data_IF_055631900176
#
_entry.id   IF_055631900176
#
_cell.length_a   1.000
_cell.length_b   1.000
_cell.length_c   1.000
_cell.angle_alpha   90.00
_cell.angle_beta   90.00
_cell.angle_gamma   90.00
#
_symmetry.space_group_name_H-M   'P 1'
#
loop_
_entity.id
_entity.type
_entity.pdbx_description
1 polymer ?
#
# COMPACT_ATOMS: atom_id res chain seq x y z
N UNK A 1 50.01 14.41 9.16
CA UNK A 1 48.64 13.60 9.50
C UNK A 1 48.23 13.19 7.58
N UNK A 2 49.14 12.49 7.39
CA UNK A 2 48.63 11.96 5.81
C UNK A 2 49.84 10.03 5.92
N UNK A 3 50.23 9.68 6.96
CA UNK A 3 50.79 8.51 6.71
C UNK A 3 49.88 7.36 7.80
N UNK A 4 49.21 8.11 8.76
CA UNK A 4 48.30 7.39 9.30
C UNK A 4 47.27 6.75 8.49
N UNK A 5 46.71 7.23 7.18
CA UNK A 5 45.74 7.23 6.44
C UNK A 5 46.00 6.30 5.63
N UNK A 6 47.25 6.21 5.31
CA UNK A 6 47.80 5.36 3.95
C UNK A 6 47.74 3.91 4.89
N UNK A 7 48.06 3.85 5.85
CA UNK A 7 48.62 2.46 7.00
C UNK A 7 46.75 2.14 7.29
N UNK A 8 46.35 3.08 7.37
CA UNK A 8 44.72 2.77 8.35
C UNK A 8 44.15 1.34 6.60
N UNK A 9 44.44 2.19 5.29
CA UNK A 9 43.47 2.00 4.06
C UNK A 9 44.35 0.12 3.25
N UNK A 10 45.63 0.16 4.04
CA UNK A 10 46.02 -1.09 3.87
C UNK A 10 46.00 -2.14 4.60
N UNK A 11 45.90 -1.48 5.71
CA UNK A 11 45.27 -2.52 6.85
C UNK A 11 43.84 -3.14 6.53
N UNK A 12 43.18 -2.25 6.04
CA UNK A 12 41.95 -2.35 5.48
C UNK A 12 41.42 -3.52 3.94
N UNK A 13 42.60 -3.05 3.78
CA UNK A 13 42.86 -3.88 2.47
C UNK A 13 43.53 -5.15 2.79
N UNK A 14 43.96 -5.32 3.31
CA UNK A 14 44.80 -6.75 3.69
C UNK A 14 44.02 -7.55 4.45
N UNK A 15 42.99 -7.06 5.42
CA UNK A 15 41.35 -8.05 6.04
C UNK A 15 40.26 -7.94 4.90
N UNK A 16 40.20 -7.07 4.11
CA UNK A 16 39.36 -7.64 2.69
C UNK A 16 40.18 -8.64 1.64
N UNK A 17 40.87 -8.98 1.61
CA UNK A 17 42.03 -10.02 1.20
C UNK A 17 42.21 -11.10 1.84
N UNK A 18 42.23 -11.34 2.78
CA UNK A 18 41.96 -12.48 4.13
C UNK A 18 40.61 -13.08 4.17
N UNK A 19 39.54 -12.42 3.93
CA UNK A 19 37.87 -12.19 4.26
C UNK A 19 37.89 -13.58 3.12
N UNK A 20 38.72 -12.95 1.42
CA UNK A 20 37.92 -13.91 0.86
C UNK A 20 38.61 -15.07 0.23
N UNK A 21 39.32 -15.35 1.16
CA UNK A 21 40.15 -17.10 0.95
C UNK A 21 39.54 -18.09 2.34
N UNK A 22 38.57 -18.04 2.39
CA UNK A 22 37.52 -19.46 2.66
C UNK A 22 35.94 -19.63 2.78
N UNK A 23 35.55 -18.51 1.48
CA UNK A 23 33.99 -18.97 1.66
C UNK A 23 34.20 -20.56 0.76
N UNK A 24 34.43 -21.78 1.14
CA UNK A 24 33.59 -22.73 0.86
C UNK A 24 32.37 -22.38 0.52
N UNK A 25 31.49 -22.46 -0.84
CA UNK A 25 30.32 -22.46 -1.08
C UNK A 25 29.71 -23.35 -0.23
N UNK A 26 28.95 -23.23 1.24
CA UNK A 26 27.78 -23.79 1.17
C UNK A 26 26.98 -23.57 -0.07
N UNK A 27 26.74 -24.41 -0.74
CA UNK A 27 25.51 -24.71 -2.14
C UNK A 27 24.34 -24.84 -0.76
N UNK A 28 24.06 -23.69 -0.09
CA UNK A 28 22.53 -23.56 0.43
C UNK A 28 21.68 -23.92 -1.16
N UNK A 29 21.77 -24.86 -1.76
CA UNK A 29 20.71 -25.56 -2.53
C UNK A 29 18.82 -24.83 -2.07
N UNK A 30 19.00 -23.63 -2.68
CA UNK A 30 17.22 -22.96 -2.80
C UNK A 30 16.46 -24.61 -2.30
N UNK A 31 16.02 -24.98 -1.52
CA UNK A 31 14.66 -26.17 -1.29
C UNK A 31 13.91 -26.37 -2.42
N UNK A 32 14.48 -27.81 -2.90
CA UNK A 32 13.78 -28.00 -4.58
C UNK A 32 12.16 -27.75 -4.02
N UNK A 33 11.46 -27.20 -4.35
CA UNK A 33 10.18 -27.66 -4.39
C UNK A 33 9.25 -28.69 -4.68
N UNK A 34 9.03 -29.52 -4.09
CA UNK A 34 8.47 -30.67 -3.96
C UNK A 34 7.06 -30.43 -4.31
N UNK A 35 6.69 -31.01 -5.22
CA UNK A 35 5.36 -31.23 -5.95
C UNK A 35 4.71 -32.39 -4.75
N UNK A 36 3.96 -32.30 -3.99
CA UNK A 36 3.03 -33.32 -3.67
C UNK A 36 1.23 -33.55 -4.12
N UNK A 37 0.62 -34.77 -4.18
CA UNK A 37 -0.66 -34.76 -4.62
C UNK A 37 -1.72 -35.34 -3.86
N UNK A 38 -2.45 -34.81 -3.78
CA UNK A 38 -3.66 -35.10 -3.15
C UNK A 38 -5.02 -35.39 -3.78
N UNK A 39 -5.73 -36.87 -3.89
CA UNK A 39 -6.62 -37.21 -4.22
C UNK A 39 -6.23 -37.61 -5.98
N UNK A 40 -7.19 -38.05 -6.45
CA UNK A 40 -7.04 -38.26 -7.85
C UNK A 40 -6.33 -40.24 -8.55
N UNK A 41 -5.54 -40.10 -9.58
CA UNK A 41 -5.27 -42.17 -9.63
C UNK A 41 -3.77 -41.80 -9.86
N UNK A 42 -3.19 -41.05 -9.44
CA UNK A 42 -1.36 -41.01 -9.55
C UNK A 42 -0.97 -42.03 -8.71
N UNK A 43 -0.07 -42.75 -8.79
CA UNK A 43 1.02 -42.96 -7.91
C UNK A 43 1.34 -42.34 -6.72
N UNK A 44 1.18 -42.47 -5.72
CA UNK A 44 1.88 -42.10 -4.16
C UNK A 44 1.08 -40.43 -3.70
N UNK A 45 -0.38 -40.27 -4.46
CA UNK A 45 -1.09 -39.45 -4.14
C UNK A 45 -1.47 -39.62 -2.92
N UNK A 46 -1.50 -38.78 -1.80
CA UNK A 46 -2.29 -38.67 -0.71
C UNK A 46 -3.20 -39.29 -0.60
N UNK A 47 -4.29 -39.32 0.02
CA UNK A 47 -5.93 -39.05 0.39
C UNK A 47 -6.37 -38.18 0.58
N UNK A 48 -6.08 -37.47 2.13
CA UNK A 48 -6.80 -37.05 3.10
C UNK A 48 -5.21 -35.35 2.68
N UNK A 49 -5.74 -34.42 2.52
CA UNK A 49 -5.32 -32.82 2.59
C UNK A 49 -3.98 -32.66 4.04
N UNK A 50 -4.78 -33.24 4.39
CA UNK A 50 -3.98 -33.11 6.25
C UNK A 50 -2.34 -34.11 6.31
N UNK A 51 -2.95 -35.05 5.39
CA UNK A 51 -1.67 -35.99 5.67
C UNK A 51 -0.23 -35.65 4.26
N UNK A 52 -0.80 -34.87 3.43
CA UNK A 52 0.42 -34.43 2.46
C UNK A 52 0.88 -32.96 3.68
N UNK A 53 0.19 -32.19 3.78
CA UNK A 53 0.85 -30.97 4.95
C UNK A 53 1.49 -31.58 5.69
N UNK A 54 1.48 -32.46 6.29
CA UNK A 54 2.34 -33.17 7.36
C UNK A 54 3.56 -33.75 6.45
N UNK A 55 3.62 -34.20 5.25
CA UNK A 55 4.58 -34.72 5.13
C UNK A 55 5.32 -33.36 4.57
N UNK A 56 4.67 -32.23 3.89
CA UNK A 56 5.56 -30.94 3.10
C UNK A 56 6.62 -30.71 4.21
N UNK A 57 7.17 -29.85 3.59
CA UNK A 57 8.83 -28.71 4.28
C UNK A 57 8.53 -27.72 3.67
N UNK A 58 9.18 -26.87 3.99
CA UNK A 58 8.63 -25.27 3.65
C UNK A 58 9.09 -25.29 2.15
N UNK A 59 8.38 -23.86 1.11
CA UNK A 59 9.00 -24.12 -0.06
C UNK A 59 8.01 -25.09 -0.89
N UNK A 60 7.21 -26.24 -0.18
CA UNK A 60 6.94 -27.09 -1.24
C UNK A 60 4.94 -26.63 -1.79
N UNK A 61 4.80 -27.08 -2.52
CA UNK A 61 3.31 -27.22 -3.04
C UNK A 61 2.52 -28.49 -2.96
N UNK A 62 1.13 -28.14 -2.76
CA UNK A 62 0.48 -29.21 -2.57
C UNK A 62 -0.84 -29.28 -3.41
N UNK A 63 -0.72 -29.91 -4.37
CA UNK A 63 -2.15 -29.75 -5.72
C UNK A 63 -2.87 -30.60 -5.25
N UNK A 64 -4.05 -30.31 -5.09
CA UNK A 64 -5.53 -31.11 -4.36
C UNK A 64 -6.34 -31.03 -5.62
N UNK A 65 -6.71 -32.63 -6.44
CA UNK A 65 -7.62 -32.52 -7.35
C UNK A 65 -8.90 -32.92 -6.83
N UNK A 66 -9.95 -32.64 -7.70
CA UNK A 66 -11.65 -32.82 -7.37
C UNK A 66 -11.23 -33.72 -6.41
N UNK A 67 -12.40 -33.78 -5.05
CA UNK A 67 -12.81 -34.53 -4.38
C UNK A 67 -13.57 -33.54 -3.45
N UNK A 68 -13.81 -34.46 -2.20
CA UNK A 68 -14.22 -33.88 -1.22
C UNK A 68 -12.73 -34.39 0.02
N UNK A 69 -12.90 -33.27 0.82
CA UNK A 69 -11.94 -33.50 1.68
C UNK A 69 -11.89 -32.77 3.07
N UNK A 70 -11.62 -33.18 4.59
CA UNK A 70 -11.61 -32.92 5.81
C UNK A 70 -10.71 -31.39 6.12
N UNK A 71 -11.54 -30.62 6.95
CA UNK A 71 -10.52 -29.67 7.08
C UNK A 71 -9.10 -29.86 7.59
N UNK A 72 -8.19 -28.70 7.55
CA UNK A 72 -6.85 -28.57 7.84
C UNK A 72 -6.62 -27.82 8.48
N UNK A 73 -5.46 -28.14 9.14
CA UNK A 73 -4.32 -27.16 9.85
C UNK A 73 -3.43 -27.23 8.82
N UNK A 74 -2.43 -25.90 8.33
CA UNK A 74 -1.29 -25.78 7.74
C UNK A 74 -0.49 -24.97 8.95
N UNK A 75 0.44 -25.69 9.38
CA UNK A 75 1.73 -25.68 10.40
C UNK A 75 3.03 -24.95 10.02
N UNK A 76 3.21 -24.93 8.77
CA UNK A 76 4.26 -24.65 7.81
C UNK A 76 4.38 -23.57 7.23
N UNK A 77 5.49 -23.33 6.94
CA UNK A 77 5.70 -21.73 6.04
C UNK A 77 5.91 -21.61 4.58
N UNK A 78 5.46 -20.92 3.87
CA UNK A 78 6.31 -20.69 2.53
C UNK A 78 5.39 -22.36 1.97
N UNK A 79 3.94 -22.67 2.03
CA UNK A 79 3.41 -23.23 1.85
C UNK A 79 2.49 -22.91 0.24
N UNK A 80 2.08 -23.66 -0.54
CA UNK A 80 1.41 -23.74 -1.90
C UNK A 80 0.43 -24.23 -1.81
N UNK A 81 -0.89 -24.40 -1.47
CA UNK A 81 -1.98 -25.01 -1.32
C UNK A 81 -2.86 -24.58 -2.88
N UNK A 82 -3.53 -25.28 -3.43
CA UNK A 82 -3.58 -25.22 -5.11
C UNK A 82 -4.88 -26.30 -4.98
N UNK A 83 -6.35 -25.72 -4.73
CA UNK A 83 -7.71 -26.68 -5.42
C UNK A 83 -7.59 -26.28 -6.49
N UNK A 84 -7.64 -27.91 -7.43
CA UNK A 84 -8.42 -28.02 -8.77
C UNK A 84 -9.74 -28.79 -8.73
N UNK A 85 -10.77 -28.04 -8.27
CA UNK A 85 -12.10 -28.31 -7.85
C UNK A 85 -12.33 -28.93 -6.62
N UNK A 86 -11.19 -28.98 -5.51
CA UNK A 86 -11.20 -29.48 -4.32
C UNK A 86 -12.04 -28.77 -3.68
N UNK A 87 -13.09 -29.84 -2.85
CA UNK A 87 -13.88 -29.21 -1.36
C UNK A 87 -13.57 -29.78 -0.30
N UNK A 88 -13.34 -28.58 0.51
CA UNK A 88 -13.14 -28.96 1.81
C UNK A 88 -13.72 -28.52 2.76
N UNK A 89 -13.62 -29.01 3.86
CA UNK A 89 -13.98 -28.05 5.62
C UNK A 89 -13.22 -27.02 5.83
N UNK A 90 -13.44 -26.72 7.04
CA UNK A 90 -12.60 -25.22 7.54
C UNK A 90 -11.01 -25.77 6.96
N UNK A 91 -10.43 -24.17 6.75
CA UNK A 91 -9.03 -24.44 6.64
C UNK A 91 -8.57 -23.44 8.38
N UNK A 92 -7.53 -24.06 8.90
CA UNK A 92 -6.99 -23.12 9.70
C UNK A 92 -5.26 -23.15 9.63
N UNK A 93 -4.81 -21.49 8.81
CA UNK A 93 -3.66 -21.32 8.25
C UNK A 93 -2.83 -20.77 9.93
N UNK A 94 -1.91 -21.27 10.83
CA UNK A 94 -1.22 -20.79 11.56
C UNK A 94 -0.07 -20.13 11.48
N UNK A 95 0.84 -20.88 10.18
CA UNK A 95 2.32 -20.36 9.81
C UNK A 95 2.07 -19.05 9.14
N UNK A 96 3.25 -18.20 8.60
CA UNK A 96 3.27 -17.09 7.66
C UNK A 96 3.36 -17.94 6.20
N UNK A 97 3.32 -17.12 4.94
CA UNK A 97 3.34 -16.86 3.86
C UNK A 97 3.08 -18.13 3.19
N UNK A 98 1.31 -18.55 3.65
CA UNK A 98 0.89 -19.84 3.14
C UNK A 98 0.22 -19.25 1.76
N UNK A 99 -0.07 -19.40 0.82
CA UNK A 99 -0.80 -19.55 -0.41
C UNK A 99 -1.89 -20.42 -0.21
N UNK A 100 -2.96 -19.81 -0.01
CA UNK A 100 -4.05 -20.84 -0.50
C UNK A 100 -5.36 -20.42 -1.79
N UNK A 101 -5.36 -21.47 -2.36
CA UNK A 101 -5.67 -21.20 -4.04
C UNK A 101 -6.26 -22.22 -4.36
N UNK A 102 -7.70 -21.33 -5.35
CA UNK A 102 -8.67 -22.25 -5.87
C UNK A 102 -9.40 -23.41 -5.16
N UNK A 103 -9.52 -23.41 -4.02
CA UNK A 103 -10.13 -24.02 -3.34
C UNK A 103 -12.14 -23.88 -2.98
N UNK A 104 -12.86 -24.69 -3.16
CA UNK A 104 -14.36 -24.71 -2.32
C UNK A 104 -14.68 -25.10 -1.42
N UNK A 105 -14.15 -24.40 0.17
CA UNK A 105 -14.54 -23.84 1.79
C UNK A 105 -15.75 -24.06 1.94
N UNK A 106 -16.55 -24.93 2.78
CA UNK A 106 -18.05 -24.78 3.03
C UNK A 106 -18.12 -25.58 4.35
N UNK A 107 -19.15 -25.20 4.75
CA UNK A 107 -20.09 -26.11 5.84
C UNK A 107 -19.87 -26.27 7.17
N UNK A 108 -18.80 -25.01 7.46
CA UNK A 108 -17.87 -25.05 8.34
C UNK A 108 -18.31 -23.64 9.77
N UNK A 109 -18.10 -23.67 10.74
CA UNK A 109 -18.15 -22.31 11.81
C UNK A 109 -17.26 -21.30 11.42
N UNK A 110 -16.29 -21.41 11.32
CA UNK A 110 -15.02 -20.73 10.45
C UNK A 110 -14.39 -21.39 9.32
N UNK A 111 -15.00 -20.59 8.18
CA UNK A 111 -14.15 -21.64 6.83
C UNK A 111 -13.08 -21.75 6.40
N UNK A 112 -11.92 -20.37 6.48
CA UNK A 112 -11.00 -19.71 6.90
C UNK A 112 -10.56 -19.31 7.95
N UNK A 113 -9.32 -19.34 8.74
CA UNK A 113 -8.92 -19.05 9.86
C UNK A 113 -7.41 -18.61 9.68
N UNK A 114 -7.00 -17.35 9.69
CA UNK A 114 -5.81 -16.99 9.28
C UNK A 114 -5.15 -16.69 11.45
N UNK A 115 -4.38 -17.10 11.77
CA UNK A 115 -3.20 -16.36 12.67
C UNK A 115 -2.06 -16.01 12.18
N UNK A 116 -1.47 -16.34 11.06
CA UNK A 116 -0.33 -15.96 10.78
C UNK A 116 0.37 -14.72 9.95
N UNK A 117 0.95 -14.33 9.65
CA UNK A 117 0.91 -12.80 8.66
C UNK A 117 2.08 -13.65 7.36
N UNK A 118 1.75 -12.17 6.24
CA UNK A 118 2.23 -12.67 4.81
C UNK A 118 0.97 -13.72 3.71
N UNK A 119 0.28 -14.10 4.83
CA UNK A 119 -0.53 -15.29 4.10
C UNK A 119 -1.43 -14.56 2.94
N UNK A 120 -1.68 -15.26 2.12
CA UNK A 120 -2.36 -15.17 0.58
C UNK A 120 -3.71 -15.88 0.08
N UNK A 121 -4.62 -15.65 0.61
CA UNK A 121 -5.71 -16.46 -0.30
C UNK A 121 -6.83 -15.66 -1.21
N UNK A 122 -6.81 -16.88 -2.57
CA UNK A 122 -6.84 -16.05 -3.66
C UNK A 122 -7.72 -17.38 -4.23
N UNK A 123 -8.88 -17.12 -5.41
CA UNK A 123 -9.66 -17.91 -6.11
C UNK A 123 -10.29 -18.91 -5.45
N UNK A 124 -10.40 -18.49 -4.19
CA UNK A 124 -11.34 -19.61 -3.38
C UNK A 124 -13.02 -19.08 -3.43
N UNK A 125 -13.97 -20.26 -3.74
CA UNK A 125 -15.16 -20.43 -3.55
C UNK A 125 -15.82 -20.36 -1.72
N UNK A 126 -15.85 -19.31 -0.84
CA UNK A 126 -15.92 -19.77 0.46
C UNK A 126 -17.59 -19.40 0.91
N UNK A 127 -18.21 -20.51 1.32
CA UNK A 127 -19.85 -20.35 1.72
C UNK A 127 -20.47 -21.57 3.00
N UNK A 128 -21.41 -21.33 2.73
CA UNK A 128 -22.18 -21.73 3.91
C UNK A 128 -22.02 -21.81 5.06
N UNK A 129 -20.80 -21.31 5.57
CA UNK A 129 -20.59 -21.28 6.66
C UNK A 129 -21.16 -20.50 7.76
N UNK A 130 -20.80 -20.33 9.14
CA UNK A 130 -21.42 -19.20 9.64
C UNK A 130 -20.11 -17.84 9.56
N UNK A 131 -19.16 -17.84 9.60
CA UNK A 131 -17.84 -16.89 9.53
C UNK A 131 -17.19 -17.43 7.64
N UNK A 132 -16.74 -16.71 6.94
CA UNK A 132 -16.07 -16.91 5.46
C UNK A 132 -14.82 -16.93 6.08
N UNK A 133 -13.74 -16.04 6.01
CA UNK A 133 -12.57 -16.33 6.74
C UNK A 133 -12.50 -14.55 7.49
N UNK A 134 -11.65 -15.62 8.55
CA UNK A 134 -11.27 -14.62 10.09
C UNK A 134 -9.49 -14.98 9.79
N UNK A 135 -9.62 -13.61 10.21
CA UNK A 135 -8.07 -12.89 10.79
C UNK A 135 -8.01 -12.79 11.91
N UNK A 136 -7.46 -13.34 13.08
CA UNK A 136 -7.08 -12.91 14.19
C UNK A 136 -5.86 -11.95 14.36
N UNK A 137 -5.55 -10.81 14.80
CA UNK A 137 -4.40 -9.90 14.72
C UNK A 137 -4.18 -9.89 16.35
N UNK A 138 -3.21 -10.18 16.91
CA UNK A 138 -3.14 -9.74 18.33
C UNK A 138 -1.82 -9.64 18.36
N UNK A 139 -0.94 -9.40 19.57
CA UNK A 139 0.48 -8.97 19.79
C UNK A 139 0.69 -10.71 20.42
N UNK A 140 1.96 -11.11 19.79
CA UNK A 140 2.12 -12.53 20.37
C UNK A 140 3.50 -11.80 21.52
N UNK A 141 3.29 -12.19 23.17
CA UNK A 141 4.18 -11.78 23.67
C UNK A 141 5.85 -12.88 23.77
N UNK A 142 5.50 -14.22 22.91
CA UNK A 142 6.54 -15.32 23.04
C UNK A 142 7.37 -15.34 21.94
N UNK A 143 6.71 -15.04 20.43
CA UNK A 143 7.47 -14.13 19.68
C UNK A 143 7.99 -12.99 19.69
N UNK A 144 7.42 -12.02 20.27
CA UNK A 144 7.78 -10.03 20.21
C UNK A 144 7.22 -9.77 18.64
N UNK A 145 5.52 -10.72 17.97
CA UNK A 145 5.40 -10.34 16.72
C UNK A 145 3.93 -9.98 17.13
N UNK A 146 3.36 -9.26 15.85
CA UNK A 146 1.95 -8.67 15.29
C UNK A 146 1.84 -10.11 14.84
N UNK A 147 0.47 -10.25 15.32
CA UNK A 147 -0.09 -11.44 13.94
C UNK A 147 -1.05 -11.07 13.52
N UNK A 148 -1.84 -11.56 12.40
CA UNK A 148 -2.87 -10.79 11.57
C UNK A 148 -2.37 -9.64 10.70
N UNK A 149 -0.79 -10.36 10.47
CA UNK A 149 -1.07 -8.72 9.37
C UNK A 149 -0.10 -8.83 7.97
N UNK A 150 -0.17 -8.10 7.35
CA UNK A 150 0.03 -8.44 5.76
C UNK A 150 -0.45 -9.42 4.79
N UNK A 151 -1.70 -9.75 5.24
CA UNK A 151 -1.83 -11.12 4.71
C UNK A 151 -3.00 -10.01 3.27
N UNK A 152 -3.36 -10.83 2.70
CA UNK A 152 -4.17 -10.63 1.06
C UNK A 152 -4.56 -11.43 0.79
N UNK A 153 -6.29 -10.90 0.97
CA UNK A 153 -7.91 -11.89 0.20
C UNK A 153 -8.02 -11.24 -1.02
N UNK A 154 -8.07 -11.81 -1.63
CA UNK A 154 -8.29 -11.48 -3.58
C UNK A 154 -9.10 -12.39 -4.17
N UNK A 155 -8.90 -11.85 -4.98
CA UNK A 155 -9.93 -12.70 -5.98
C UNK A 155 -10.79 -14.06 -5.71
N UNK A 156 -12.04 -14.13 -4.45
CA UNK A 156 -12.56 -14.89 -3.97
C UNK A 156 -13.86 -14.61 -3.97
N UNK A 157 -14.81 -15.65 -3.97
CA UNK A 157 -16.29 -15.45 -3.75
C UNK A 157 -16.31 -16.17 -2.18
N UNK A 158 -17.01 -15.33 -1.86
CA UNK A 158 -17.23 -15.79 -0.21
C UNK A 158 -18.67 -15.23 -0.21
N UNK A 159 -20.00 -15.97 0.22
CA UNK A 159 -21.14 -15.96 0.06
C UNK A 159 -22.17 -17.06 0.88
N UNK A 160 -23.10 -16.41 1.28
CA UNK A 160 -24.14 -17.11 1.75
C UNK A 160 -23.49 -17.85 3.46
N UNK A 161 -22.62 -16.67 4.06
CA UNK A 161 -22.37 -17.33 5.52
C UNK A 161 -23.84 -16.34 6.55
N UNK A 162 -23.54 -17.34 7.41
CA UNK A 162 -24.40 -17.02 8.26
C UNK A 162 -24.25 -15.38 9.16
N UNK A 163 -22.98 -15.07 9.18
CA UNK A 163 -22.48 -14.10 9.99
C UNK A 163 -21.63 -13.13 9.63
N UNK A 164 -20.37 -13.07 8.83
CA UNK A 164 -19.77 -12.13 8.09
C UNK A 164 -19.07 -13.03 7.10
N UNK A 165 -18.82 -12.45 6.20
CA UNK A 165 -17.66 -12.54 5.06
C UNK A 165 -16.42 -12.73 5.50
N UNK A 166 -15.66 -11.73 5.63
CA UNK A 166 -14.79 -11.35 5.61
C UNK A 166 -14.51 -10.83 7.13
N UNK A 167 -14.07 -11.24 8.51
CA UNK A 167 -13.72 -10.61 9.58
C UNK A 167 -12.32 -10.64 10.17
N UNK A 168 -11.98 -9.15 10.35
CA UNK A 168 -10.47 -8.84 10.71
C UNK A 168 -11.13 -8.54 12.03
N UNK A 169 -9.96 -9.21 13.22
CA UNK A 169 -10.39 -9.26 14.81
C UNK A 169 -8.98 -8.48 14.93
N UNK A 170 -8.82 -7.28 15.09
CA UNK A 170 -7.53 -6.59 15.62
C UNK A 170 -6.16 -6.78 14.82
N UNK A 171 -6.22 -6.95 13.38
CA UNK A 171 -5.27 -6.97 12.37
C UNK A 171 -4.54 -5.16 11.83
N UNK A 172 -3.85 -5.56 11.38
CA UNK A 172 -3.35 -4.52 10.71
C UNK A 172 -2.43 -4.55 9.42
N UNK A 173 -2.33 -3.48 8.40
CA UNK A 173 -1.79 -3.90 7.28
C UNK A 173 -2.40 -5.00 5.92
N UNK A 174 -3.75 -5.48 6.31
CA UNK A 174 -4.31 -6.17 5.03
C UNK A 174 -5.04 -5.97 4.16
N UNK A 175 -4.69 -6.23 2.89
CA UNK A 175 -5.40 -6.26 1.67
C UNK A 175 -6.48 -7.00 1.13
N UNK A 176 -7.95 -6.62 1.34
CA UNK A 176 -8.62 -7.30 1.09
C UNK A 176 -9.32 -6.46 -0.24
N UNK A 177 -9.07 -7.26 -1.64
CA UNK A 177 -9.26 -6.92 -2.97
C UNK A 177 -9.98 -7.46 -3.77
N UNK A 178 -10.87 -6.95 -4.70
CA UNK A 178 -11.18 -7.81 -5.65
C UNK A 178 -11.70 -9.02 -5.63
N UNK A 179 -12.72 -9.13 -4.36
CA UNK A 179 -13.50 -10.33 -4.02
C UNK A 179 -15.08 -9.40 -4.30
N UNK A 180 -15.67 -11.11 -4.45
CA UNK A 180 -17.10 -10.80 -4.65
C UNK A 180 -17.43 -11.21 -3.41
N UNK A 181 -18.48 -10.24 -2.98
CA UNK A 181 -18.86 -10.93 -1.51
C UNK A 181 -20.06 -10.37 -1.13
N UNK A 182 -21.36 -11.69 -0.73
CA UNK A 182 -23.25 -11.24 -0.82
C UNK A 182 -23.32 -12.51 0.08
N UNK A 183 -24.58 -11.60 0.49
CA UNK A 183 -25.46 -12.76 0.92
C UNK A 183 -24.73 -13.22 2.27
N UNK A 184 -24.09 -12.06 2.93
CA UNK A 184 -23.70 -12.60 4.56
C UNK A 184 -24.76 -11.44 5.18
N UNK A 185 -24.53 -11.88 7.12
CA UNK A 185 -25.18 -10.41 7.66
C UNK A 185 -24.32 -9.38 7.54
N UNK A 186 -23.00 -9.41 7.43
CA UNK A 186 -22.03 -8.72 6.87
C UNK A 186 -20.83 -9.03 6.29
N UNK A 187 -20.80 -8.25 4.92
CA UNK A 187 -19.90 -8.01 3.75
C UNK A 187 -18.32 -8.50 4.73
N UNK A 188 -17.84 -7.69 4.93
CA UNK A 188 -16.41 -7.04 5.51
C UNK A 188 -16.74 -6.57 6.88
N UNK A 189 -16.51 -7.09 7.94
CA UNK A 189 -16.05 -6.64 9.18
C UNK A 189 -14.83 -6.42 9.68
N UNK A 190 -14.50 -4.75 9.95
CA UNK A 190 -13.40 -4.57 10.82
C UNK A 190 -13.23 -4.39 12.19
N UNK A 191 -12.93 -5.13 13.02
CA UNK A 191 -12.99 -4.84 14.30
C UNK A 191 -11.07 -4.64 15.16
N UNK A 192 -11.67 -2.99 15.02
CA UNK A 192 -10.36 -2.89 15.58
C UNK A 192 -9.16 -2.82 15.26
N UNK A 193 -9.01 -2.94 14.38
CA UNK A 193 -8.50 -2.72 13.34
C UNK A 193 -7.69 -1.53 12.38
N UNK A 194 -6.72 -1.96 11.91
CA UNK A 194 -6.07 -0.22 11.24
C UNK A 194 -5.18 -0.26 9.74
N UNK A 195 -4.95 0.31 9.56
CA UNK A 195 -4.24 0.11 7.97
C UNK A 195 -4.55 -0.43 7.32
N UNK A 196 -5.73 -1.28 7.10
CA UNK A 196 -6.58 -2.20 5.94
C UNK A 196 -6.52 -1.28 4.51
N UNK A 197 -6.29 -2.13 3.45
CA UNK A 197 -6.71 -1.57 2.18
C UNK A 197 -8.00 -2.57 1.80
N UNK A 198 -9.16 -1.70 1.48
CA UNK A 198 -10.13 -2.64 0.93
C UNK A 198 -10.34 -1.88 -0.24
N UNK A 199 -10.25 -2.59 -1.22
CA UNK A 199 -10.52 -2.05 -2.78
C UNK A 199 -10.95 -3.04 -3.78
N UNK A 200 -11.42 -2.29 -5.01
CA UNK A 200 -11.71 -3.33 -5.99
C UNK A 200 -12.69 -4.23 -5.63
N UNK A 201 -13.50 -4.30 -4.57
CA UNK A 201 -14.44 -5.23 -4.43
C UNK A 201 -16.01 -5.08 -4.62
N UNK A 202 -16.62 -5.98 -5.37
CA UNK A 202 -18.17 -6.36 -5.10
C UNK A 202 -18.88 -6.68 -4.13
N UNK A 203 -19.27 -6.21 -3.30
CA UNK A 203 -20.21 -6.20 -1.70
C UNK A 203 -21.64 -5.79 -1.81
N UNK A 204 -22.03 -6.87 -2.22
CA UNK A 204 -24.02 -6.75 -2.50
C UNK A 204 -24.19 -7.64 -1.64
N UNK A 205 -25.93 -7.26 -1.65
CA UNK A 205 -26.79 -8.50 -1.02
C UNK A 205 -26.23 -8.68 0.56
N UNK A 206 -25.80 -7.88 1.02
CA UNK A 206 -25.66 -8.11 2.98
C UNK A 206 -26.75 -7.54 3.46
N UNK A 207 -26.87 -7.51 4.54
CA UNK A 207 -27.03 -6.70 5.85
C UNK A 207 -26.59 -5.02 5.53
N UNK A 208 -25.42 -5.24 6.03
CA UNK A 208 -24.36 -3.93 5.56
C UNK A 208 -23.19 -4.31 5.25
N UNK A 209 -22.85 -3.91 4.05
CA UNK A 209 -21.85 -4.15 3.18
C UNK A 209 -20.15 -3.98 3.76
N UNK A 210 -19.62 -3.28 4.24
CA UNK A 210 -18.72 -2.98 5.14
C UNK A 210 -18.67 -2.14 6.94
N UNK A 211 -18.39 -2.73 7.55
CA UNK A 211 -18.48 -2.45 8.95
C UNK A 211 -16.59 -2.09 9.72
N UNK A 212 -16.99 -1.01 10.34
CA UNK A 212 -15.57 -0.48 10.87
C UNK A 212 -16.10 -0.32 12.49
N UNK A 213 -15.80 -0.75 12.86
CA UNK A 213 -15.79 -0.78 14.55
C UNK A 213 -14.72 -0.50 15.47
N UNK A 214 -14.76 0.76 15.86
CA UNK A 214 -12.96 1.21 16.67
C UNK A 214 -11.63 1.30 16.12
N UNK A 215 -11.60 1.09 14.53
CA UNK A 215 -10.84 0.84 13.36
C UNK A 215 -9.67 2.35 13.22
N UNK A 216 -8.86 2.27 12.62
CA UNK A 216 -8.45 3.63 12.25
C UNK A 216 -7.24 3.47 10.96
N UNK A 217 -7.37 4.86 10.27
CA UNK A 217 -6.03 4.91 8.89
C UNK A 217 -6.65 3.93 8.22
N UNK A 218 -8.23 3.15 7.80
CA UNK A 218 -8.03 2.39 7.05
C UNK A 218 -8.60 2.78 5.55
N UNK A 219 -8.71 2.56 4.40
CA UNK A 219 -8.59 2.81 2.79
C UNK A 219 -9.72 1.86 2.18
N UNK A 220 -10.80 2.60 2.57
CA UNK A 220 -12.06 2.53 1.40
C UNK A 220 -12.01 2.52 0.18
N UNK A 221 -11.91 2.09 -0.78
CA UNK A 221 -12.01 2.58 -2.45
C UNK A 221 -12.13 2.13 -3.81
N UNK A 222 -12.80 2.72 -4.22
CA UNK A 222 -12.76 1.88 -5.27
C UNK A 222 -13.67 0.34 -5.21
N UNK A 223 -14.79 0.26 -4.43
CA UNK A 223 -15.81 -0.97 -4.29
C UNK A 223 -16.62 -0.36 -4.79
N UNK A 224 -17.37 -1.35 -5.62
CA UNK A 224 -18.60 -1.51 -5.97
C UNK A 224 -19.68 -2.40 -4.12
N UNK A 225 -20.88 -0.83 -4.09
CA UNK A 225 -20.97 -0.94 -3.04
C UNK A 225 -22.58 -1.30 -3.16
N UNK A 226 -23.40 -2.48 -3.28
CA UNK A 226 -24.88 -2.42 -4.25
C UNK A 226 -25.95 -3.34 -3.26
N UNK A 227 -27.09 -2.98 -3.26
CA UNK A 227 -28.08 -3.52 -2.77
C UNK A 227 -28.10 -4.15 -1.49
N UNK A 228 -27.24 -3.31 -0.82
CA UNK A 228 -27.44 -4.01 1.01
C UNK A 228 -28.87 -3.16 1.82
N UNK A 229 -28.83 -4.37 2.32
CA UNK A 229 -30.52 -4.15 2.85
C UNK A 229 -30.68 -3.38 4.22
N UNK A 230 -29.18 -3.11 4.74
CA UNK A 230 -29.51 -1.97 5.82
C UNK A 230 -28.24 -1.24 5.81
N UNK A 231 -27.22 -1.15 5.24
CA UNK A 231 -26.18 0.27 5.02
C UNK A 231 -24.98 -0.37 4.06
N UNK A 232 -24.96 0.23 3.41
CA UNK A 232 -23.74 -0.08 2.39
C UNK A 232 -22.25 0.55 3.62
N UNK A 233 -22.09 1.29 4.44
CA UNK A 233 -21.05 1.33 5.08
C UNK A 233 -21.82 1.85 6.41
N UNK A 234 -20.67 1.30 7.38
CA UNK A 234 -21.67 1.17 8.74
C UNK A 234 -20.11 1.53 9.48
N UNK A 235 -19.79 3.00 10.53
CA UNK A 235 -18.93 3.17 11.05
C UNK A 235 -19.28 3.28 12.49
N UNK A 236 -18.67 2.56 13.27
CA UNK A 236 -19.11 2.63 15.23
C UNK A 236 -17.58 2.44 15.85
N UNK A 237 -18.43 3.62 17.53
CA UNK A 237 -17.31 3.12 18.12
C UNK A 237 -15.94 3.12 18.25
N UNK A 238 -15.90 4.99 17.99
CA UNK A 238 -14.29 5.57 17.55
C UNK A 238 -13.79 5.25 16.79
N UNK A 239 -14.36 4.53 15.52
CA UNK A 239 -13.60 4.72 14.36
C UNK A 239 -13.36 5.83 13.80
N UNK A 240 -12.12 6.42 13.56
CA UNK A 240 -11.93 7.39 13.18
C UNK A 240 -10.62 7.71 11.93
N UNK A 241 -10.06 8.67 11.89
CA UNK A 241 -9.40 8.97 10.54
C UNK A 241 -8.76 7.36 9.12
N UNK A 242 -10.57 7.20 9.45
CA UNK A 242 -10.55 6.49 7.58
C UNK A 242 -10.99 7.26 6.45
N UNK A 243 -10.52 6.97 5.55
CA UNK A 243 -10.41 7.33 4.16
C UNK A 243 -11.68 6.83 3.27
N UNK A 244 -12.55 7.15 2.29
CA UNK A 244 -13.68 6.48 1.95
C UNK A 244 -13.51 7.43 0.76
N UNK A 245 -13.12 7.08 -0.18
CA UNK A 245 -12.86 7.76 -1.89
C UNK A 245 -13.30 6.64 -2.93
N UNK A 246 -13.84 7.20 -4.15
CA UNK A 246 -13.92 6.44 -5.54
C UNK A 246 -14.69 5.58 -5.42
N UNK A 247 -15.44 5.61 -4.24
CA UNK A 247 -16.78 3.75 -4.66
C UNK A 247 -17.81 4.16 -4.81
N UNK A 248 -18.82 2.86 -5.15
CA UNK A 248 -19.94 3.30 -5.89
C UNK A 248 -20.78 2.81 -4.79
N UNK A 249 -21.92 3.66 -4.39
CA UNK A 249 -22.96 3.53 -3.48
C UNK A 249 -24.08 3.07 -4.14
N UNK A 250 -24.85 2.32 -4.60
CA UNK A 250 -25.80 1.77 -5.47
C UNK A 250 -27.09 1.37 -4.53
N UNK A 251 -28.58 1.73 -4.49
CA UNK A 251 -29.69 0.67 -4.04
C UNK A 251 -29.24 0.19 -2.52
N UNK A 252 -28.67 1.07 -1.70
CA UNK A 252 -28.22 0.56 -0.62
C UNK A 252 -29.22 0.91 0.06
N UNK A 253 -29.92 0.72 1.55
CA UNK A 253 -31.41 0.61 2.09
C UNK A 253 -30.57 2.35 2.95
N UNK A 254 -29.72 2.45 2.98
CA UNK A 254 -28.66 3.51 3.48
C UNK A 254 -27.27 3.21 3.19
N UNK A 255 -26.58 4.31 2.30
CA UNK A 255 -25.53 4.38 1.58
C UNK A 255 -24.35 4.69 2.36
N UNK A 256 -24.37 5.17 3.86
CA UNK A 256 -22.92 5.25 4.65
C UNK A 256 -23.68 5.61 6.03
N UNK A 257 -23.71 5.38 6.82
CA UNK A 257 -23.61 5.51 8.45
C UNK A 257 -22.56 5.86 9.29
N UNK A 258 -22.20 7.19 10.16
CA UNK A 258 -20.63 7.19 10.89
C UNK A 258 -21.13 7.37 11.83
N UNK A 259 -21.34 7.04 13.30
CA UNK A 259 -21.74 7.48 14.23
C UNK A 259 -20.84 8.83 14.78
N UNK A 260 -19.87 8.37 14.77
CA UNK A 260 -18.99 8.93 15.65
C UNK A 260 -17.21 8.68 15.06
N UNK A 261 -16.44 10.49 14.96
CA UNK A 261 -14.88 10.32 14.79
C UNK A 261 -14.64 10.79 13.63
N UNK A 262 -13.41 11.60 13.36
CA UNK A 262 -13.31 12.29 11.96
C UNK A 262 -13.15 11.00 11.30
N UNK A 263 -13.15 11.53 9.92
CA UNK A 263 -13.23 10.28 8.92
C UNK A 263 -13.32 10.90 7.47
N UNK A 264 -12.66 10.80 6.43
CA UNK A 264 -12.38 11.52 4.76
C UNK A 264 -13.24 10.86 4.04
N UNK A 265 -14.09 11.62 3.56
CA UNK A 265 -15.08 11.20 2.65
C UNK A 265 -14.69 11.38 1.01
N UNK A 266 -13.84 12.18 0.58
CA UNK A 266 -12.99 11.93 -0.06
C UNK A 266 -11.72 12.45 0.05
N UNK A 267 -10.82 12.35 -1.67
CA UNK A 267 -9.19 11.98 -0.93
C UNK A 267 -8.68 13.07 -2.48
N UNK A 268 -8.10 13.41 -2.02
CA UNK A 268 -6.96 14.23 -3.51
C UNK A 268 -8.27 14.98 -4.18
N UNK A 269 -8.96 15.50 -4.37
CA UNK A 269 -10.43 15.98 -5.27
C UNK A 269 -11.60 15.00 -5.23
N UNK A 270 -11.50 13.75 -5.24
CA UNK A 270 -12.30 12.87 -5.44
C UNK A 270 -13.14 12.30 -4.48
N UNK A 271 -14.43 12.15 -4.67
CA UNK A 271 -15.30 11.37 -3.71
C UNK A 271 -15.74 10.47 -4.07
N UNK A 272 -16.78 9.89 -3.69
CA UNK A 272 -17.44 8.91 -3.78
C UNK A 272 -18.74 9.10 -4.51
N UNK A 273 -19.34 8.68 -5.56
CA UNK A 273 -20.65 8.05 -6.20
C UNK A 273 -21.65 7.65 -5.36
N UNK A 274 -22.93 8.48 -5.20
CA UNK A 274 -24.12 7.94 -4.41
C UNK A 274 -25.11 7.88 -5.45
N UNK A 275 -25.62 6.76 -5.48
CA UNK A 275 -27.44 6.99 -6.48
C UNK A 275 -28.15 7.89 -6.33
N UNK A 276 -28.54 8.51 -5.05
CA UNK A 276 -29.50 9.56 -4.63
C UNK A 276 -28.97 10.83 -4.33
N UNK A 277 -27.59 11.17 -5.10
CA UNK A 277 -26.82 12.25 -4.99
C UNK A 277 -27.81 13.37 -5.89
N UNK A 278 -28.46 14.10 -5.77
CA UNK A 278 -29.02 15.49 -6.52
C UNK A 278 -27.99 16.30 -7.22
N UNK A 279 -26.22 15.91 -7.39
CA UNK A 279 -25.72 16.46 -8.07
C UNK A 279 -25.26 17.97 -7.40
N UNK A 280 -25.77 18.52 -6.24
CA UNK A 280 -25.73 20.06 -5.39
C UNK A 280 -24.79 19.58 -4.35
N UNK A 281 -23.73 20.77 -4.55
CA UNK A 281 -22.69 20.93 -3.53
C UNK A 281 -21.89 19.37 -2.84
N UNK A 282 -22.62 19.05 -1.36
CA UNK A 282 -21.63 18.24 -1.01
C UNK A 282 -22.86 17.30 -0.02
N UNK A 283 -22.11 16.17 -0.47
CA UNK A 283 -22.71 14.94 0.25
C UNK A 283 -22.63 14.38 1.55
N UNK A 284 -23.38 14.51 2.50
CA UNK A 284 -23.57 14.83 4.47
C UNK A 284 -23.97 13.16 4.84
N UNK A 285 -22.74 13.01 5.18
CA UNK A 285 -23.06 11.54 5.61
C UNK A 285 -23.59 11.27 7.21
N UNK A 286 -22.95 12.21 8.05
CA UNK A 286 -23.70 12.46 9.78
C UNK A 286 -22.78 13.41 9.80
N UNK A 287 -22.97 15.03 10.66
CA UNK A 287 -22.26 15.76 10.99
C UNK A 287 -20.80 16.47 10.20
N UNK A 288 -20.04 16.26 10.79
CA UNK A 288 -19.14 16.82 10.04
C UNK A 288 -18.15 15.54 8.75
N UNK A 289 -18.66 14.74 8.97
CA UNK A 289 -18.29 13.81 8.05
C UNK A 289 -19.03 14.06 6.37
N UNK A 290 -18.47 14.78 6.14
CA UNK A 290 -19.01 14.98 4.85
C UNK A 290 -18.10 14.78 3.74
N UNK A 291 -18.72 14.07 2.31
CA UNK A 291 -17.95 13.88 0.66
C UNK A 291 -17.97 15.55 0.25
N UNK A 292 -17.43 15.94 0.25
CA UNK A 292 -16.77 17.14 -0.60
C UNK A 292 -16.92 17.37 -2.09
N UNK A 293 -16.65 15.86 -2.59
CA UNK A 293 -16.11 15.56 -4.41
C UNK A 293 -16.86 14.62 -4.66
N UNK A 294 -18.33 14.25 -4.25
CA UNK A 294 -19.66 13.55 -5.11
C UNK A 294 -19.38 13.35 -6.42
N UNK A 295 -18.67 12.48 -7.01
CA UNK A 295 -18.72 12.04 -8.52
C UNK A 295 -20.30 11.94 -8.83
N UNK A 296 -20.63 12.63 -10.03
CA UNK A 296 -21.62 12.24 -10.90
C UNK A 296 -21.67 11.12 -11.44
N UNK A 297 -20.83 10.98 -11.75
CA UNK A 297 -21.11 9.21 -12.38
C UNK A 297 -20.55 8.07 -11.78
N UNK A 298 -20.65 6.81 -11.77
CA UNK A 298 -20.11 5.42 -11.01
C UNK A 298 -18.74 5.18 -11.83
N UNK A 299 -17.88 4.92 -10.79
CA UNK A 299 -16.73 4.34 -10.98
C UNK A 299 -16.37 3.25 -11.84
N UNK A 300 -15.89 2.94 -12.66
CA UNK A 300 -14.85 2.00 -13.16
C UNK A 300 -14.83 0.57 -11.84
N UNK A 301 -14.48 -0.23 -11.49
CA UNK A 301 -14.46 -1.19 -10.62
C UNK A 301 -13.84 -1.79 -10.52
N UNK A 302 -14.01 -2.76 -12.12
CA UNK A 302 -13.61 -4.14 -13.17
C UNK A 302 -12.12 -4.76 -12.87
N UNK A 303 -11.09 -3.59 -12.92
CA UNK A 303 -9.99 -3.76 -12.85
C UNK A 303 -9.26 -2.96 -11.84
N UNK A 304 -8.04 -3.29 -11.43
CA UNK A 304 -7.55 -2.66 -10.47
C UNK A 304 -6.43 -1.46 -11.15
N UNK A 305 -6.77 0.08 -11.19
CA UNK A 305 -6.14 0.93 -11.74
C UNK A 305 -5.13 1.59 -10.48
N UNK A 306 -4.09 1.53 -10.27
CA UNK A 306 -2.94 1.71 -9.12
C UNK A 306 -2.68 3.24 -9.45
N UNK A 307 -2.65 3.93 -8.62
CA UNK A 307 -2.34 5.68 -8.33
C UNK A 307 -0.95 5.26 -7.83
N UNK A 308 -0.12 6.78 -8.44
CA UNK A 308 1.05 7.03 -7.58
C UNK A 308 0.65 8.24 -7.77
N UNK A 309 1.02 9.12 -5.91
CA UNK A 309 1.19 10.29 -5.83
C UNK A 309 2.10 11.17 -4.98
N UNK A 310 2.48 11.98 -5.78
CA UNK A 310 3.91 13.01 -5.27
C UNK A 310 2.63 14.30 -4.21
N UNK A 311 3.44 13.97 -3.20
CA UNK A 311 2.89 14.23 -1.45
C UNK A 311 3.80 15.90 -1.21
N UNK A 312 5.14 15.64 -1.80
CA UNK A 312 5.41 16.90 -1.46
C UNK A 312 7.15 16.32 -3.20
N UNK A 313 7.12 17.72 -3.85
CA UNK A 313 6.94 19.15 -3.51
C UNK A 313 5.34 19.37 -4.10
N UNK A 314 4.94 20.62 -3.55
CA UNK A 314 3.59 21.07 -4.32
C UNK A 314 3.85 21.59 -6.03
N UNK A 315 2.77 21.41 -6.65
CA UNK A 315 2.74 22.38 -7.55
C UNK A 315 3.64 23.94 -7.96
N UNK A 316 4.37 24.07 -8.44
CA UNK A 316 4.98 25.29 -8.78
C UNK A 316 5.87 25.53 -7.20
N UNK A 317 5.94 24.54 -6.33
CA UNK A 317 7.07 24.58 -5.15
C UNK A 317 8.48 24.98 -5.86
N UNK A 318 8.88 25.97 -5.04
CA UNK A 318 10.54 26.50 -5.16
C UNK A 318 11.27 25.12 -4.40
N UNK A 319 12.11 24.82 -5.16
CA UNK A 319 12.81 24.26 -4.45
C UNK A 319 14.45 24.40 -4.74
N UNK A 320 15.64 23.72 -3.86
CA UNK A 320 16.75 24.21 -4.42
C UNK A 320 17.90 23.35 -3.21
N UNK A 321 18.86 23.18 -3.53
CA UNK A 321 20.16 22.09 -2.98
C UNK A 321 19.47 20.97 -2.50
N UNK A 322 19.75 20.00 -1.81
CA UNK A 322 19.12 18.72 -1.60
C UNK A 322 18.04 19.43 -0.93
N UNK A 323 16.57 17.92 -1.60
CA UNK A 323 15.37 18.23 -1.37
C UNK A 323 14.85 16.71 -1.54
N UNK A 324 13.96 16.56 -0.19
CA UNK A 324 13.19 15.52 -0.09
C UNK A 324 11.62 15.28 -1.01
N UNK A 325 11.93 14.61 -2.57
CA UNK A 325 10.57 13.86 -2.75
C UNK A 325 9.81 13.17 -1.96
N UNK A 326 8.82 13.26 -1.79
CA UNK A 326 7.68 12.43 -1.25
C UNK A 326 6.05 11.95 -1.85
N UNK A 327 5.75 11.03 -1.15
CA UNK A 327 4.48 10.56 -2.00
C UNK A 327 3.97 9.27 -1.66
N UNK A 328 2.46 8.81 -2.26
CA UNK A 328 2.35 7.39 -1.78
C UNK A 328 1.55 6.76 -2.90
N UNK A 329 2.11 5.38 -2.85
CA UNK A 329 1.74 4.93 -3.96
C UNK A 329 0.55 3.29 -3.56
N UNK A 330 -0.63 3.24 -4.42
CA UNK A 330 -1.76 2.15 -4.27
C UNK A 330 -1.35 0.97 -4.30
N UNK A 331 0.00 0.86 -5.30
CA UNK A 331 0.63 -0.65 -5.19
C UNK A 331 1.44 -0.93 -4.40
N UNK A 332 1.91 -1.67 -3.70
CA UNK A 332 3.18 -2.40 -3.37
C UNK A 332 4.16 -3.00 -4.73
N UNK A 333 5.00 -1.92 -4.92
CA UNK A 333 5.93 -2.41 -6.02
C UNK A 333 7.27 -1.40 -5.50
N UNK A 334 8.39 -1.78 -6.36
CA UNK A 334 9.36 -0.44 -6.67
C UNK A 334 8.69 0.73 -7.35
N UNK A 335 8.91 1.79 -6.79
CA UNK A 335 8.90 3.35 -6.68
C UNK A 335 9.81 3.79 -7.41
N UNK A 336 10.05 4.65 -8.93
CA UNK A 336 11.09 5.30 -9.06
C UNK A 336 10.82 6.63 -9.22
N UNK A 337 12.03 7.65 -9.13
CA UNK A 337 11.09 9.12 -9.90
C UNK A 337 12.36 9.55 -10.73
N UNK A 338 12.27 10.59 -11.61
CA UNK A 338 12.91 11.18 -12.73
C UNK A 338 12.49 12.72 -12.24
N UNK A 339 13.62 13.45 -13.03
CA UNK A 339 13.65 15.00 -13.37
C UNK A 339 13.25 14.82 -14.47
N UNK A 340 12.45 15.34 -15.40
CA UNK A 340 12.34 15.98 -16.87
C UNK A 340 12.36 14.56 -17.62
N UNK A 341 13.63 14.53 -18.05
CA UNK A 341 14.08 13.28 -19.41
C UNK A 341 15.50 12.33 -18.47
N UNK A 342 15.59 12.96 -17.31
CA UNK A 342 17.16 12.33 -16.67
C UNK A 342 16.25 11.21 -16.34
N UNK A 343 17.65 10.28 -16.23
CA UNK A 343 17.08 8.44 -15.42
C UNK A 343 16.44 8.22 -14.52
N UNK A 344 15.86 7.57 -14.50
CA UNK A 344 14.73 7.01 -13.35
C UNK A 344 15.88 6.54 -12.23
N UNK A 345 15.10 6.90 -10.80
CA UNK A 345 15.82 6.50 -9.48
C UNK A 345 14.95 6.14 -8.84
N UNK A 346 15.72 4.78 -8.19
CA UNK A 346 14.91 4.11 -6.93
C UNK A 346 14.05 4.95 -5.89
N UNK A 347 13.20 4.86 -5.21
CA UNK A 347 12.77 6.13 -3.80
C UNK A 347 12.52 4.42 -2.98
N UNK A 348 12.83 5.46 -1.39
CA UNK A 348 12.66 4.62 -0.45
C UNK A 348 11.62 3.87 -0.36
N UNK A 349 11.20 3.26 0.38
CA UNK A 349 9.56 2.46 0.39
C UNK A 349 8.34 2.29 -0.54
N UNK A 350 7.26 1.66 -0.07
CA UNK A 350 6.46 1.34 -1.42
C UNK A 350 5.08 1.84 -1.24
N UNK A 351 4.43 1.61 0.07
CA UNK A 351 3.17 2.69 0.36
C UNK A 351 3.54 3.93 -0.02
N UNK A 352 4.43 4.42 1.25
CA UNK A 352 4.54 5.61 1.78
C UNK A 352 6.33 5.87 0.81
N UNK A 353 6.35 6.87 0.35
CA UNK A 353 7.68 6.32 -0.42
C UNK A 353 8.52 8.24 -0.37
N UNK A 354 9.90 7.87 -0.30
CA UNK A 354 10.20 9.08 -0.34
C UNK A 354 12.21 9.07 -0.72
N UNK A 355 12.55 9.84 -1.95
CA UNK A 355 13.23 10.03 -2.34
C UNK A 355 14.86 11.58 -2.09
N UNK A 356 15.78 11.73 -1.57
CA UNK A 356 16.42 13.12 -1.74
C UNK A 356 16.98 12.96 -3.22
N UNK A 357 16.53 14.16 -3.96
CA UNK A 357 17.13 14.98 -5.16
C UNK A 357 18.22 16.09 -4.33
N UNK A 358 19.08 15.90 -5.18
CA UNK A 358 20.29 17.00 -5.51
C UNK A 358 19.91 18.01 -6.50
N UNK A 359 19.63 19.13 -6.64
CA UNK A 359 18.77 19.88 -7.56
C UNK A 359 20.28 21.18 -8.00
N UNK A 360 21.36 20.71 -7.28
CA UNK A 360 22.91 21.72 -7.56
C UNK A 360 23.18 21.74 -8.80
N UNK A 361 22.74 20.76 -9.71
CA UNK A 361 23.29 19.99 -11.33
C UNK A 361 22.40 20.42 -12.11
N UNK A 362 21.05 20.77 -11.47
CA UNK A 362 19.84 21.46 -12.38
C UNK A 362 20.19 22.68 -12.98
N UNK A 363 19.51 23.68 -14.09
CA UNK A 363 19.05 24.53 -14.75
C UNK A 363 18.36 25.35 -13.56
N UNK A 364 18.18 27.02 -13.25
CA UNK A 364 17.20 27.13 -12.93
C UNK A 364 15.82 27.61 -13.37
N UNK A 365 14.71 27.25 -12.98
CA UNK A 365 13.40 27.51 -13.59
C UNK A 365 12.53 26.19 -13.52
N UNK A 366 11.79 26.21 -14.70
CA UNK A 366 10.42 25.04 -14.14
C UNK A 366 10.67 23.77 -15.04
N UNK A 367 10.85 22.78 -14.26
CA UNK A 367 11.43 21.31 -13.94
C UNK A 367 9.91 20.37 -13.58
N UNK A 368 9.54 19.44 -14.20
CA UNK A 368 8.94 17.85 -13.90
C UNK A 368 9.20 17.27 -13.14
N UNK A 369 8.93 16.53 -12.08
CA UNK A 369 9.47 15.71 -10.84
C UNK A 369 8.37 14.57 -11.52
N UNK A 370 8.61 13.67 -12.18
CA UNK A 370 8.48 12.22 -12.56
C UNK A 370 7.90 11.30 -11.54
N UNK A 371 6.73 10.51 -11.38
CA UNK A 371 6.81 8.84 -9.97
C UNK A 371 6.32 8.21 -11.01
N UNK A 372 6.83 7.09 -10.94
CA UNK A 372 6.07 5.63 -11.17
C UNK A 372 6.35 4.36 -10.17
N UNK A 373 5.33 3.75 -10.32
CA UNK A 373 5.29 2.14 -9.43
C UNK A 373 4.52 1.34 -10.92
N UNK A 374 5.26 0.68 -11.05
CA UNK A 374 4.53 -0.58 -11.96
C UNK A 374 4.36 0.29 -13.26
N UNK A 375 2.97 0.23 -13.53
CA UNK A 375 2.37 1.24 -14.72
C UNK A 375 2.18 2.15 -14.60
N UNK A 376 1.50 2.86 -13.17
CA UNK A 376 1.29 4.01 -12.62
C UNK A 376 2.15 5.47 -12.37
N UNK A 377 1.85 5.96 -12.87
CA UNK A 377 2.48 7.03 -12.98
C UNK A 377 1.74 8.81 -12.79
N UNK A 378 2.59 9.74 -12.46
CA UNK A 378 2.25 10.82 -11.60
C UNK A 378 3.26 11.87 -11.70
N UNK A 379 3.09 13.29 -11.98
CA UNK A 379 3.99 14.17 -12.16
C UNK A 379 3.59 15.49 -11.43
N UNK A 380 4.78 16.64 -10.83
CA UNK A 380 4.39 17.41 -10.42
C UNK A 380 5.33 18.27 -11.32
N UNK A 381 4.69 19.88 -11.49
CA UNK A 381 5.79 21.27 -11.36
C UNK A 381 6.47 21.60 -10.75
N UNK A 382 7.61 21.89 -10.66
CA UNK A 382 8.50 22.71 -9.84
C UNK A 382 9.38 23.66 -10.19
N UNK A 383 9.67 24.68 -9.18
CA UNK A 383 10.71 26.05 -9.87
C UNK A 383 11.99 25.46 -9.17
N UNK A 384 13.12 25.30 -9.83
CA UNK A 384 14.17 25.06 -9.06
C UNK A 384 15.24 26.47 -9.47
N UNK A 385 15.45 26.43 -7.84
CA UNK A 385 16.63 28.09 -7.86
C UNK A 385 17.53 27.53 -7.00
N UNK A 386 18.38 27.19 -7.85
CA UNK A 386 20.20 27.40 -7.20
C UNK A 386 20.94 28.23 -6.90
N UNK A 387 20.21 29.67 -6.56
CA UNK A 387 21.19 30.87 -6.85
C UNK A 387 22.32 30.26 -5.53
N UNK A 388 23.42 30.81 -6.22
CA UNK A 388 24.81 31.03 -4.99
C UNK A 388 24.37 32.16 -4.15
N UNK A 389 24.50 32.16 -2.45
CA UNK A 389 24.90 32.74 -1.61
C UNK A 389 25.78 34.15 -1.92
N UNK A 390 25.78 34.67 -2.88
CA UNK A 390 26.84 35.97 -3.28
C UNK A 390 26.85 36.56 -1.61
N UNK A 391 27.72 36.25 -0.73
CA UNK A 391 28.26 36.44 0.43
C UNK A 391 29.99 36.00 0.66
N UNK A 392 30.98 36.47 -0.36
CA UNK A 392 31.66 36.48 -0.18
C UNK A 392 32.59 37.99 -1.48
N UNK A 393 32.84 39.03 -1.15
CA UNK A 393 33.82 39.67 -1.54
C UNK A 393 34.52 39.53 -0.49
N UNK A 394 36.11 39.84 -0.74
CA UNK A 394 36.94 40.50 -1.78
C UNK A 394 38.35 40.11 -2.48
N UNK A 395 38.56 40.02 -3.58
CA UNK A 395 39.87 40.96 -3.96
C UNK A 395 39.94 41.24 -5.18
N UNK A 396 40.84 42.39 -5.03
CA UNK A 396 41.38 43.51 -6.38
C UNK A 396 42.61 43.12 -6.52
N UNK A 397 42.95 43.33 -8.49
CA UNK A 397 43.40 44.28 -8.69
C UNK A 397 43.71 44.37 -10.34
N UNK A 398 43.56 45.43 -11.12
CA UNK A 398 44.19 45.95 -11.85
C UNK A 398 44.02 45.46 -13.65
N UNK A 399 42.98 45.90 -14.15
CA UNK A 399 43.52 47.01 -15.00
C UNK A 399 42.35 47.50 -15.97
N UNK A 400 42.38 48.78 -16.03
CA UNK A 400 41.82 50.01 -16.85
C UNK A 400 41.83 51.26 -15.85
N UNK A 401 42.83 52.04 -16.28
CA UNK A 401 43.91 52.77 -16.33
C UNK A 401 43.92 54.06 -17.21
N UNK A 402 43.61 54.96 -18.13
CA UNK A 402 44.18 55.67 -18.97
C UNK A 402 43.11 55.49 -20.27
N UNK A 403 41.79 55.99 -20.38
CA UNK A 403 41.72 56.68 -21.25
C UNK A 403 40.45 58.04 -21.01
N UNK A 404 40.51 58.81 -20.41
CA UNK A 404 39.58 60.17 -20.16
C UNK A 404 40.19 61.16 -18.85
N UNK A 405 41.19 61.70 -19.39
CA UNK A 405 41.99 63.19 -19.19
C UNK A 405 41.12 63.98 -19.67
N UNK A 406 40.60 65.02 -18.49
CA UNK A 406 39.87 66.27 -19.25
C UNK A 406 38.21 66.26 -19.20
N UNK A 407 37.99 66.82 -18.13
CA UNK A 407 36.82 67.77 -17.72
C UNK A 407 36.67 68.06 -16.01
N UNK A 408 37.63 69.38 -16.04
CA UNK A 408 37.54 70.24 -15.14
C UNK A 408 37.43 69.77 -13.62
N UNK A 409 38.78 70.52 -12.44
CA UNK A 409 39.05 71.76 -12.13
C UNK A 409 38.15 72.38 -11.99
N UNK A 410 36.96 72.87 -12.33
CA UNK A 410 35.84 73.47 -12.92
C UNK A 410 34.96 73.72 -11.50
N UNK A 411 34.23 72.43 -11.00
CA UNK A 411 33.20 72.50 -10.29
C UNK A 411 33.38 72.75 -8.42
N UNK A 412 34.82 72.96 -8.19
CA UNK A 412 35.01 73.26 -6.86
C UNK A 412 35.34 74.44 -6.55
N UNK A 413 35.11 75.20 -7.52
CA UNK A 413 35.21 77.03 -7.21
C UNK A 413 33.59 77.65 -7.33
N UNK A 414 32.55 76.97 -7.88
CA UNK A 414 31.30 77.87 -8.05
C UNK A 414 30.53 77.80 -6.60
N UNK A 415 31.27 76.81 -5.41
CA UNK A 415 29.32 76.29 -4.67
C UNK A 415 30.44 76.75 -3.02
N UNK A 416 31.39 77.93 -2.96
CA UNK A 416 30.92 78.49 -1.60
C UNK A 416 30.29 79.63 -1.45
N UNK A 417 29.15 79.55 -0.63
CA UNK A 417 28.15 80.54 -0.69
C UNK A 417 26.76 80.03 -1.00
N UNK A 418 26.44 79.31 0.12
CA UNK A 418 25.02 79.30 0.81
C UNK A 418 24.77 79.18 2.30
N UNK A 419 24.15 79.57 3.54
CA UNK A 419 23.69 78.75 4.19
C UNK A 419 24.91 77.75 5.07
N UNK A 420 25.66 78.27 5.88
CA UNK A 420 25.65 78.69 7.88
C UNK A 420 25.52 77.68 8.44
#
# INVERSE_FOLDING_TARGET
MNFMKRALCMLLLFLLLHSYGEIRAIQSGAPQENILYVGGSGPNNYTELQDAINASASGDRIIVFAGTYGGATVNISLLYLEGRGAITGAIKINANSVTLDGFIIKDSYHAVTIDGNYNEIKNCNILNSSYGIKINGYYDKISHTLKGTHNKIHQNKIFNNGYYGIWIDHGENNDITQNEIYRNEIGIYLQKSHEHLVAYNTIRNNDIGVKIQGGENNMVKRNSIVDNDKRGIYFCCHSHNNTVYENNFIGNDLHAYCYSGENLWDFGGHGNYWDDYDGGGVYVIYGENIDHHPSSTPYDVSEPSYEIYITAPKKNEEISGKYTVMGLSEKEGKVEIKIDDGPWMEAYGTFSWSVEIDTTALSNGEHTIYARCGSSSSSVAVYVNNAENEQNIPSFTWYALVLSLGMAIGYHRYRKRRHS
#
